data_IF_398639213569
#
_entry.id   IF_398639213569
#
_cell.length_a   1.000
_cell.length_b   1.000
_cell.length_c   1.000
_cell.angle_alpha   90.00
_cell.angle_beta   90.00
_cell.angle_gamma   90.00
#
_symmetry.space_group_name_H-M   'P 1'
#
loop_
_entity.id
_entity.type
_entity.pdbx_description
1 polymer ?
#
# COMPACT_ATOMS: atom_id res chain seq x y z
N UNK A 1 5.39 3.65 -39.03
CA UNK A 1 5.33 4.41 -37.87
C UNK A 1 4.14 3.65 -36.98
N UNK A 2 4.63 3.32 -35.39
CA UNK A 2 3.88 2.60 -34.77
C UNK A 2 2.61 3.71 -34.05
N UNK A 3 1.18 3.47 -35.03
CA UNK A 3 0.27 3.87 -34.38
C UNK A 3 -0.09 3.36 -32.60
N UNK A 4 0.24 3.57 -32.01
CA UNK A 4 -0.15 3.61 -31.02
C UNK A 4 -1.31 3.96 -30.88
N UNK A 5 -2.17 2.42 -30.28
CA UNK A 5 -3.77 2.67 -30.15
C UNK A 5 -3.50 2.95 -28.41
N UNK A 6 -5.00 3.62 -28.37
CA UNK A 6 -4.82 4.17 -26.61
C UNK A 6 -6.55 3.23 -25.75
N UNK A 7 -6.46 2.86 -24.71
CA UNK A 7 -7.63 2.34 -24.33
C UNK A 7 -8.46 3.32 -23.67
N UNK A 8 -9.80 3.13 -23.68
CA UNK A 8 -10.86 4.27 -23.01
C UNK A 8 -12.20 3.60 -22.21
N UNK A 9 -11.76 3.45 -20.89
CA UNK A 9 -12.98 3.45 -20.11
C UNK A 9 -14.58 3.77 -20.14
N UNK A 10 -15.42 3.71 -20.73
CA UNK A 10 -16.66 4.05 -20.62
C UNK A 10 -17.37 4.18 -19.51
N UNK A 11 -17.44 5.91 -19.31
CA UNK A 11 -18.53 5.83 -17.74
C UNK A 11 -19.67 6.12 -18.28
N UNK A 12 -19.99 6.14 -19.22
CA UNK A 12 -21.85 6.01 -19.66
C UNK A 12 -21.75 5.64 -21.23
N UNK A 13 -22.97 5.04 -20.97
CA UNK A 13 -23.44 4.19 -21.82
C UNK A 13 -23.93 5.10 -22.85
N UNK A 14 -23.00 4.90 -24.34
CA UNK A 14 -22.76 5.65 -25.77
C UNK A 14 -23.00 4.72 -26.79
N UNK A 15 -23.41 4.69 -27.77
CA UNK A 15 -23.48 4.01 -29.38
C UNK A 15 -24.52 2.16 -28.73
N UNK A 16 -23.18 1.39 -29.24
CA UNK A 16 -23.46 -0.14 -28.77
C UNK A 16 -22.75 -0.24 -27.65
N UNK A 17 -21.63 0.42 -27.33
CA UNK A 17 -21.23 0.40 -26.03
C UNK A 17 -21.73 1.04 -24.65
N UNK A 18 -21.06 0.09 -23.37
CA UNK A 18 -22.17 0.33 -22.27
C UNK A 18 -21.25 0.78 -21.06
N UNK A 19 -21.64 1.55 -20.28
CA UNK A 19 -20.88 1.73 -18.97
C UNK A 19 -19.84 0.57 -18.28
N UNK A 20 -18.59 0.70 -18.62
CA UNK A 20 -18.10 -0.63 -18.24
C UNK A 20 -17.12 -0.91 -19.29
N UNK A 21 -17.75 -0.90 -20.73
CA UNK A 21 -17.34 -1.49 -21.22
C UNK A 21 -15.50 -0.49 -21.69
N UNK A 22 -14.37 -1.13 -22.73
CA UNK A 22 -13.13 -0.65 -23.15
C UNK A 22 -13.25 -0.36 -24.85
N UNK A 23 -13.32 1.00 -24.86
CA UNK A 23 -12.84 0.91 -26.44
C UNK A 23 -11.27 1.56 -26.58
N UNK A 24 -10.73 0.87 -27.50
CA UNK A 24 -9.44 0.86 -27.93
C UNK A 24 -9.52 1.46 -29.50
N UNK A 25 -8.58 2.58 -29.66
CA UNK A 25 -8.30 3.23 -31.15
C UNK A 25 -7.17 4.02 -31.02
N UNK A 26 -6.73 4.62 -31.68
CA UNK A 26 -5.62 5.64 -32.05
C UNK A 26 -6.23 6.93 -31.10
N UNK A 27 -7.79 7.40 -31.62
CA UNK A 27 -7.87 8.61 -31.22
C UNK A 27 -9.42 7.88 -30.21
N UNK A 28 -9.61 9.38 -29.14
CA UNK A 28 -11.20 9.14 -29.15
C UNK A 28 -12.19 9.81 -30.21
N UNK A 29 -13.18 9.11 -30.47
CA UNK A 29 -14.05 9.21 -31.40
C UNK A 29 -14.80 10.48 -30.48
N UNK A 30 -15.55 11.58 -31.19
CA UNK A 30 -16.53 12.31 -30.93
C UNK A 30 -17.85 11.85 -29.71
N UNK A 31 -18.32 10.57 -30.06
CA UNK A 31 -19.50 10.00 -29.83
C UNK A 31 -19.03 9.91 -27.93
N UNK A 32 -17.47 9.41 -28.12
CA UNK A 32 -17.19 9.43 -26.84
C UNK A 32 -16.57 10.31 -26.05
N UNK A 33 -16.23 11.26 -26.64
CA UNK A 33 -15.97 12.66 -25.58
C UNK A 33 -16.89 13.28 -24.78
N UNK A 34 -16.41 12.72 -23.57
CA UNK A 34 -17.45 12.80 -22.32
C UNK A 34 -17.38 12.06 -21.55
N UNK A 35 -17.79 10.86 -22.34
CA UNK A 35 -18.63 10.03 -21.58
C UNK A 35 -17.05 8.45 -21.65
N UNK A 36 -16.00 8.56 -21.86
CA UNK A 36 -15.59 7.55 -21.61
C UNK A 36 -13.19 8.60 -21.02
N UNK A 37 -13.01 7.42 -19.84
CA UNK A 37 -11.76 7.80 -19.43
C UNK A 37 -10.58 7.47 -20.17
N UNK A 38 -9.17 7.88 -20.38
CA UNK A 38 -8.43 7.26 -20.72
C UNK A 38 -7.88 6.13 -19.89
N UNK A 39 -7.98 5.05 -19.98
CA UNK A 39 -7.25 3.86 -19.35
C UNK A 39 -5.92 3.91 -19.50
N UNK A 40 -5.23 4.95 -18.57
CA UNK A 40 -3.85 4.80 -18.46
C UNK A 40 -3.18 3.58 -18.79
N UNK A 41 -2.27 2.85 -19.84
CA UNK A 41 -2.05 1.59 -20.58
C UNK A 41 -1.36 1.28 -18.89
N UNK A 42 -2.01 0.25 -18.32
CA UNK A 42 -2.05 -0.28 -16.91
C UNK A 42 -0.65 -1.04 -17.22
N UNK A 43 0.08 -0.46 -16.94
CA UNK A 43 1.32 -1.53 -16.77
C UNK A 43 0.92 -1.65 -14.94
N UNK A 44 0.54 -2.85 -15.73
CA UNK A 44 0.65 -4.22 -14.08
C UNK A 44 2.62 -4.19 -14.48
N UNK A 45 2.91 -3.26 -13.58
CA UNK A 45 4.63 -3.96 -13.45
C UNK A 45 4.07 -5.08 -12.17
N UNK A 46 4.09 -6.34 -12.73
CA UNK A 46 4.12 -7.58 -12.54
C UNK A 46 5.50 -7.99 -12.09
N UNK A 47 5.44 -7.63 -10.67
CA UNK A 47 6.78 -7.05 -9.71
C UNK A 47 7.64 -8.56 -10.10
N UNK A 48 8.80 -7.94 -10.70
CA UNK A 48 9.74 -9.13 -11.47
C UNK A 48 9.91 -10.01 -10.21
N UNK A 49 10.16 -10.99 -10.60
CA UNK A 49 10.55 -12.36 -9.28
C UNK A 49 12.01 -11.75 -8.08
N UNK A 50 13.16 -11.08 -9.17
CA UNK A 50 13.72 -10.27 -8.17
C UNK A 50 13.26 -8.92 -7.25
N UNK A 51 11.89 -8.18 -7.94
CA UNK A 51 11.33 -7.58 -6.72
C UNK A 51 10.64 -7.95 -5.82
N UNK A 52 9.74 -8.91 -5.87
CA UNK A 52 9.60 -10.14 -4.96
C UNK A 52 10.07 -10.59 -3.66
N UNK A 53 11.34 -10.92 -4.84
CA UNK A 53 12.37 -11.08 -3.11
C UNK A 53 13.34 -10.29 -2.84
N UNK A 54 13.29 -9.37 -3.08
CA UNK A 54 13.52 -7.99 -2.54
C UNK A 54 12.46 -8.03 -1.18
N UNK A 55 11.72 -7.84 -1.45
CA UNK A 55 10.16 -7.25 -0.80
C UNK A 55 9.75 -8.30 0.40
N UNK A 56 10.00 -9.87 0.06
CA UNK A 56 10.32 -10.89 0.96
C UNK A 56 11.60 -10.45 2.25
N UNK A 57 12.36 -10.05 1.37
CA UNK A 57 13.86 -9.76 2.54
C UNK A 57 13.74 -8.75 3.54
N UNK A 58 12.73 -7.62 2.61
CA UNK A 58 13.10 -6.51 3.96
C UNK A 58 11.34 -6.91 5.12
N UNK A 59 10.11 -7.57 4.11
CA UNK A 59 9.47 -7.74 4.92
C UNK A 59 9.90 -9.06 6.04
N UNK A 60 11.10 -9.89 6.35
CA UNK A 60 11.18 -10.96 7.09
C UNK A 60 11.94 -9.60 8.01
N UNK A 61 13.35 -8.93 7.41
CA UNK A 61 13.84 -8.09 8.27
C UNK A 61 13.17 -6.99 9.20
N UNK A 62 11.62 -6.36 8.70
CA UNK A 62 11.07 -5.50 9.37
C UNK A 62 10.29 -6.33 10.69
N UNK A 63 9.77 -7.49 9.98
CA UNK A 63 8.92 -8.58 11.23
C UNK A 63 10.45 -8.69 12.22
N UNK A 64 11.84 -9.06 12.07
CA UNK A 64 12.48 -9.14 13.10
C UNK A 64 12.88 -8.12 13.56
N UNK A 65 12.89 -6.91 13.07
CA UNK A 65 12.82 -5.89 14.25
C UNK A 65 11.80 -5.14 15.38
N UNK A 66 10.73 -5.54 14.32
CA UNK A 66 9.23 -5.27 15.42
C UNK A 66 9.54 -6.78 16.21
N UNK A 67 10.05 -7.69 16.37
CA UNK A 67 10.04 -8.37 17.52
C UNK A 67 11.03 -7.98 18.89
N UNK A 68 12.27 -7.54 18.17
CA UNK A 68 13.11 -7.23 18.84
C UNK A 68 12.86 -5.85 20.20
N UNK A 69 11.89 -4.83 19.23
CA UNK A 69 11.67 -3.61 19.81
C UNK A 69 10.27 -4.12 20.50
N UNK A 70 9.56 -5.55 20.43
CA UNK A 70 8.43 -5.97 21.16
C UNK A 70 9.06 -6.16 22.59
N UNK A 71 10.11 -7.02 22.41
CA UNK A 71 11.23 -7.83 23.81
C UNK A 71 11.60 -6.59 24.10
N UNK A 72 12.01 -5.50 23.98
CA UNK A 72 12.91 -4.52 24.83
C UNK A 72 11.97 -3.61 25.54
N UNK A 73 10.50 -3.23 25.09
CA UNK A 73 9.74 -2.58 25.46
C UNK A 73 8.95 -3.63 26.58
N UNK A 74 8.37 -4.84 26.50
CA UNK A 74 8.69 -5.60 28.08
C UNK A 74 9.65 -5.72 29.04
N UNK A 75 10.69 -5.42 28.55
CA UNK A 75 12.01 -5.12 29.67
C UNK A 75 12.09 -4.24 30.44
N UNK A 76 11.29 -2.83 29.13
CA UNK A 76 11.55 -1.51 30.06
C UNK A 76 10.16 -1.36 30.40
N UNK A 77 9.19 -2.04 30.53
CA UNK A 77 7.93 -1.89 31.73
C UNK A 77 7.96 -2.88 32.49
N UNK A 78 8.82 -3.79 32.65
CA UNK A 78 9.28 -4.83 33.81
C UNK A 78 10.45 -4.03 34.80
N UNK A 79 11.12 -3.09 34.27
CA UNK A 79 12.10 -2.06 34.81
C UNK A 79 11.46 -1.23 35.73
N UNK A 80 10.54 -0.39 34.66
CA UNK A 80 9.48 1.29 34.93
C UNK A 80 8.59 0.40 36.62
N UNK A 81 7.88 -0.52 36.41
CA UNK A 81 7.26 -1.45 37.83
C UNK A 81 8.43 -1.46 38.76
N UNK A 82 9.32 -2.27 38.41
CA UNK A 82 10.09 -2.42 39.85
C UNK A 82 10.52 -1.03 39.89
N UNK A 83 10.89 0.13 39.68
CA UNK A 83 11.37 1.30 40.13
C UNK A 83 10.02 1.77 40.60
N UNK A 84 9.03 2.00 40.10
CA UNK A 84 7.76 2.42 40.53
C UNK A 84 7.69 2.03 42.22
N UNK A 85 8.44 0.66 42.09
CA UNK A 85 7.67 0.07 43.72
C UNK A 85 8.91 0.07 44.67
N UNK A 86 10.32 0.32 43.99
CA UNK A 86 11.23 0.79 45.24
C UNK A 86 10.72 1.86 45.25
N UNK A 87 10.10 3.06 44.85
CA UNK A 87 9.76 4.36 45.28
C UNK A 87 8.61 4.61 46.19
N UNK A 88 7.98 3.73 45.67
CA UNK A 88 6.75 3.35 46.95
C UNK A 88 7.44 3.05 48.43
N UNK A 89 7.93 1.90 48.27
CA UNK A 89 8.50 1.36 49.37
C UNK A 89 9.50 2.92 50.62
N UNK A 90 10.08 3.55 49.34
CA UNK A 90 11.78 4.59 49.95
C UNK A 90 9.94 5.89 50.58
N UNK A 91 9.21 5.67 49.70
CA UNK A 91 8.15 7.01 50.59
C UNK A 91 7.66 6.91 51.53
N UNK A 92 7.60 5.66 51.89
CA UNK A 92 6.99 4.79 53.26
C UNK A 92 7.87 4.91 54.27
N UNK A 93 9.18 4.83 54.05
CA UNK A 93 10.31 4.74 55.33
C UNK A 93 10.77 6.33 55.56
N UNK A 94 10.17 7.57 54.37
CA UNK A 94 10.67 8.62 54.71
C UNK A 94 9.06 9.61 55.00
N UNK A 95 7.87 8.82 55.21
CA UNK A 95 7.24 9.52 55.92
C UNK A 95 6.91 9.13 57.25
#
# INVERSE_FOLDING_TARGET
>A
MTDKKQQWLLTHDSHDLKKGDIYEGEKLPLWLAGKAKPLAARTFEVATPDELGKLQADLTEATGKVSELTDDNQKLQADLTEAQNQIAELKKKVK
#
